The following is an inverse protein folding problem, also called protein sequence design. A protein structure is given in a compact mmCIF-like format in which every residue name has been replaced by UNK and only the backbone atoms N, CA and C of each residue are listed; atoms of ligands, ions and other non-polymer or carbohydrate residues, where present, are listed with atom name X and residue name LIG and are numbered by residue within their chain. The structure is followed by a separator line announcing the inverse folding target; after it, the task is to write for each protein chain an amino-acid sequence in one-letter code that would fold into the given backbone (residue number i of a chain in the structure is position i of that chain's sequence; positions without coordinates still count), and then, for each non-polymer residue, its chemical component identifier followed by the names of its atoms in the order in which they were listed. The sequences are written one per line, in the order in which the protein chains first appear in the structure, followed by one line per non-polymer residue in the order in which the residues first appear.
data_IF_487054448993
#
_entry.id   IF_487054448993
#
_cell.length_a   1.000
_cell.length_b   1.000
_cell.length_c   1.000
_cell.angle_alpha   90.00
_cell.angle_beta   90.00
_cell.angle_gamma   90.00
#
_symmetry.space_group_name_H-M   'P 1'
#
loop_
_entity.id
_entity.type
_entity.pdbx_description
1 polymer ?
2 water ?
#
# COMPACT_ATOMS: atom_id res chain seq x y z
N UNK A 1 -2.03 2.89 -16.94
CA UNK A 1 -0.62 2.58 -16.72
C UNK A 1 -0.13 1.37 -17.53
N UNK A 2 1.17 1.38 -17.87
CA UNK A 2 1.74 0.29 -18.65
C UNK A 2 1.69 -1.01 -17.86
N UNK A 3 1.69 -2.16 -18.54
CA UNK A 3 1.70 -3.43 -17.82
C UNK A 3 2.95 -3.63 -16.99
N UNK A 4 4.08 -3.03 -17.40
CA UNK A 4 5.30 -3.15 -16.61
C UNK A 4 5.16 -2.39 -15.29
N UNK A 5 4.47 -1.24 -15.31
CA UNK A 5 4.20 -0.52 -14.07
C UNK A 5 3.20 -1.29 -13.21
N UNK A 6 2.16 -1.86 -13.83
CA UNK A 6 1.20 -2.63 -13.05
C UNK A 6 1.86 -3.83 -12.38
N UNK A 7 2.75 -4.54 -13.10
CA UNK A 7 3.46 -5.67 -12.50
C UNK A 7 4.22 -5.24 -11.26
N UNK A 8 4.92 -4.10 -11.35
CA UNK A 8 5.68 -3.60 -10.21
C UNK A 8 4.76 -3.31 -9.04
N UNK A 9 3.62 -2.65 -9.29
CA UNK A 9 2.74 -2.29 -8.19
C UNK A 9 2.17 -3.53 -7.50
N UNK A 10 1.80 -4.57 -8.26
CA UNK A 10 1.32 -5.79 -7.59
C UNK A 10 2.42 -6.41 -6.73
N UNK A 11 3.66 -6.45 -7.23
CA UNK A 11 4.74 -7.02 -6.42
C UNK A 11 5.00 -6.18 -5.18
N UNK A 12 4.93 -4.86 -5.31
CA UNK A 12 5.07 -3.97 -4.16
C UNK A 12 4.01 -4.28 -3.11
N UNK A 13 2.74 -4.39 -3.54
CA UNK A 13 1.67 -4.67 -2.59
C UNK A 13 1.84 -6.05 -1.96
N UNK A 14 2.31 -7.02 -2.74
CA UNK A 14 2.54 -8.35 -2.21
C UNK A 14 3.61 -8.33 -1.13
N UNK A 15 4.70 -7.61 -1.38
CA UNK A 15 5.78 -7.56 -0.39
C UNK A 15 5.39 -6.75 0.84
N UNK A 16 4.49 -5.76 0.68
CA UNK A 16 4.03 -5.04 1.87
C UNK A 16 3.17 -5.93 2.76
N UNK A 17 2.32 -6.78 2.16
CA UNK A 17 1.62 -7.80 2.93
C UNK A 17 2.61 -8.64 3.74
N UNK A 18 3.66 -9.12 3.08
CA UNK A 18 4.68 -9.88 3.79
C UNK A 18 5.33 -9.05 4.89
N UNK A 19 5.63 -7.78 4.60
CA UNK A 19 6.24 -6.92 5.61
C UNK A 19 5.35 -6.77 6.84
N UNK A 20 4.05 -6.54 6.64
CA UNK A 20 3.15 -6.39 7.78
C UNK A 20 3.08 -7.68 8.60
N UNK A 21 3.08 -8.83 7.92
CA UNK A 21 3.06 -10.10 8.64
C UNK A 21 4.36 -10.31 9.41
N UNK A 22 5.48 -9.90 8.82
CA UNK A 22 6.76 -10.03 9.52
C UNK A 22 6.83 -9.10 10.73
N UNK A 23 6.34 -7.86 10.59
CA UNK A 23 6.30 -6.96 11.74
C UNK A 23 5.47 -7.56 12.88
N UNK A 24 4.31 -8.12 12.56
CA UNK A 24 3.48 -8.73 13.60
C UNK A 24 4.17 -9.95 14.21
N UNK A 25 4.79 -10.78 13.37
CA UNK A 25 5.56 -11.92 13.86
C UNK A 25 6.66 -11.47 14.81
N UNK A 26 7.39 -10.41 14.44
CA UNK A 26 8.49 -9.94 15.28
C UNK A 26 7.98 -9.43 16.63
N UNK A 27 6.96 -8.57 16.61
CA UNK A 27 6.41 -8.03 17.85
C UNK A 27 5.91 -9.14 18.77
N UNK A 28 5.26 -10.15 18.19
CA UNK A 28 4.75 -11.28 18.97
C UNK A 28 5.89 -12.05 19.63
N UNK A 29 6.95 -12.34 18.87
CA UNK A 29 8.06 -13.10 19.43
C UNK A 29 8.73 -12.32 20.56
N UNK A 30 8.94 -11.02 20.35
CA UNK A 30 9.48 -10.14 21.39
C UNK A 30 8.67 -10.24 22.68
N UNK A 31 7.35 -10.12 22.56
CA UNK A 31 6.49 -10.15 23.74
C UNK A 31 6.55 -11.49 24.46
N UNK A 32 6.79 -12.58 23.73
CA UNK A 32 6.86 -13.91 24.31
C UNK A 32 8.27 -14.30 24.71
N UNK A 33 9.21 -13.35 24.70
CA UNK A 33 10.57 -13.61 25.13
C UNK A 33 11.45 -14.33 24.13
N UNK A 34 10.98 -14.55 22.90
CA UNK A 34 11.75 -15.26 21.88
C UNK A 34 12.59 -14.25 21.10
N UNK A 35 13.69 -13.81 21.72
CA UNK A 35 14.50 -12.75 21.12
C UNK A 35 15.19 -13.22 19.85
N UNK A 36 15.66 -14.47 19.82
CA UNK A 36 16.30 -14.98 18.61
C UNK A 36 15.36 -14.91 17.41
N UNK A 37 14.09 -15.27 17.61
CA UNK A 37 13.11 -15.18 16.53
C UNK A 37 12.80 -13.73 16.18
N UNK A 38 12.69 -12.86 17.20
CA UNK A 38 12.41 -11.45 16.93
C UNK A 38 13.51 -10.82 16.07
N UNK A 39 14.77 -11.07 16.43
CA UNK A 39 15.87 -10.46 15.69
C UNK A 39 15.91 -11.01 14.27
N UNK A 40 15.79 -12.33 14.12
CA UNK A 40 15.83 -12.92 12.79
C UNK A 40 14.70 -12.37 11.93
N UNK A 41 13.51 -12.24 12.52
CA UNK A 41 12.35 -11.77 11.76
C UNK A 41 12.50 -10.30 11.40
N UNK A 42 13.06 -9.50 12.31
CA UNK A 42 13.27 -8.08 12.02
C UNK A 42 14.26 -7.90 10.88
N UNK A 43 15.31 -8.73 10.83
CA UNK A 43 16.23 -8.65 9.70
C UNK A 43 15.54 -9.02 8.39
N UNK A 44 14.75 -10.09 8.40
CA UNK A 44 13.99 -10.44 7.20
C UNK A 44 13.05 -9.31 6.79
N UNK A 45 12.44 -8.65 7.78
CA UNK A 45 11.54 -7.53 7.47
C UNK A 45 12.30 -6.39 6.80
N UNK A 46 13.46 -6.03 7.34
CA UNK A 46 14.25 -4.95 6.74
C UNK A 46 14.61 -5.29 5.30
N UNK A 47 15.03 -6.53 5.05
CA UNK A 47 15.35 -6.95 3.69
C UNK A 47 14.15 -6.82 2.77
N UNK A 48 12.97 -7.19 3.27
CA UNK A 48 11.74 -7.12 2.48
C UNK A 48 11.38 -5.68 2.13
N UNK A 49 11.44 -4.78 3.11
CA UNK A 49 11.14 -3.37 2.86
C UNK A 49 12.15 -2.77 1.88
N UNK A 50 13.44 -3.10 2.05
CA UNK A 50 14.45 -2.59 1.12
C UNK A 50 14.10 -2.96 -0.31
N UNK A 51 13.54 -4.15 -0.53
CA UNK A 51 13.13 -4.56 -1.86
C UNK A 51 11.91 -3.77 -2.33
N UNK A 52 10.95 -3.50 -1.43
CA UNK A 52 9.80 -2.66 -1.77
C UNK A 52 10.27 -1.29 -2.26
N UNK A 53 11.22 -0.70 -1.53
CA UNK A 53 11.74 0.62 -1.86
C UNK A 53 12.38 0.62 -3.25
N UNK A 54 13.18 -0.41 -3.56
CA UNK A 54 13.83 -0.46 -4.87
C UNK A 54 12.77 -0.49 -5.98
N UNK A 55 11.76 -1.35 -5.82
CA UNK A 55 10.74 -1.49 -6.85
C UNK A 55 9.87 -0.25 -6.97
N UNK A 56 9.65 0.46 -5.86
CA UNK A 56 8.82 1.67 -5.91
C UNK A 56 9.58 2.82 -6.56
N UNK A 57 10.88 2.94 -6.30
CA UNK A 57 11.69 3.87 -7.09
C UNK A 57 11.67 3.50 -8.57
N UNK A 58 11.69 2.21 -8.88
CA UNK A 58 11.64 1.81 -10.28
C UNK A 58 10.28 2.14 -10.89
N UNK A 59 9.20 1.82 -10.17
CA UNK A 59 7.85 2.19 -10.60
C UNK A 59 7.72 3.69 -10.83
N UNK A 60 8.27 4.49 -9.92
CA UNK A 60 8.20 5.94 -10.03
C UNK A 60 8.97 6.43 -11.25
N UNK A 61 10.17 5.90 -11.48
CA UNK A 61 10.93 6.22 -12.69
C UNK A 61 10.10 5.95 -13.93
N UNK A 62 9.47 4.78 -13.99
CA UNK A 62 8.71 4.39 -15.17
C UNK A 62 7.50 5.29 -15.36
N UNK A 63 6.83 5.65 -14.26
CA UNK A 63 5.65 6.51 -14.37
C UNK A 63 6.03 7.93 -14.76
N UNK A 64 7.19 8.42 -14.33
CA UNK A 64 7.64 9.73 -14.78
C UNK A 64 7.90 9.72 -16.28
N UNK A 65 8.64 8.72 -16.77
CA UNK A 65 8.92 8.61 -18.21
C UNK A 65 7.63 8.49 -19.01
N UNK A 66 6.64 7.82 -18.43
CA UNK A 66 5.32 7.63 -19.02
C UNK A 66 4.49 8.90 -19.03
N UNK A 67 4.87 9.91 -18.25
CA UNK A 67 4.04 11.09 -18.14
C UNK A 67 2.73 10.78 -17.46
N UNK A 68 2.76 9.93 -16.44
CA UNK A 68 1.58 9.43 -15.75
C UNK A 68 1.50 10.10 -14.38
N UNK A 69 0.90 11.29 -14.28
CA UNK A 69 0.96 12.02 -13.00
C UNK A 69 0.20 11.33 -11.89
N UNK A 70 -0.86 10.60 -12.23
CA UNK A 70 -1.64 9.87 -11.23
C UNK A 70 -0.78 8.81 -10.55
N UNK A 71 -0.09 7.99 -11.34
CA UNK A 71 0.70 6.91 -10.76
C UNK A 71 2.02 7.43 -10.21
N UNK A 72 2.51 8.57 -10.72
CA UNK A 72 3.66 9.22 -10.09
C UNK A 72 3.33 9.60 -8.65
N UNK A 73 2.16 10.21 -8.44
CA UNK A 73 1.77 10.57 -7.09
C UNK A 73 1.60 9.33 -6.22
N UNK A 74 0.98 8.28 -6.78
CA UNK A 74 0.81 7.05 -6.01
C UNK A 74 2.15 6.41 -5.67
N UNK A 75 3.06 6.32 -6.65
CA UNK A 75 4.37 5.73 -6.35
C UNK A 75 5.11 6.55 -5.31
N UNK A 76 4.98 7.88 -5.37
CA UNK A 76 5.65 8.71 -4.37
C UNK A 76 5.11 8.44 -2.97
N UNK A 77 3.79 8.27 -2.83
CA UNK A 77 3.24 7.98 -1.51
C UNK A 77 3.57 6.56 -1.08
N UNK A 78 3.67 5.61 -2.02
CA UNK A 78 4.07 4.26 -1.61
C UNK A 78 5.51 4.24 -1.13
N UNK A 79 6.39 4.97 -1.82
CA UNK A 79 7.78 5.06 -1.39
C UNK A 79 7.88 5.62 0.03
N UNK A 80 7.13 6.69 0.30
CA UNK A 80 7.18 7.33 1.61
C UNK A 80 6.67 6.41 2.72
N UNK A 81 5.61 5.65 2.43
CA UNK A 81 5.13 4.62 3.37
C UNK A 81 6.22 3.58 3.63
N UNK A 82 6.87 3.11 2.56
CA UNK A 82 7.91 2.10 2.71
C UNK A 82 9.09 2.62 3.53
N UNK A 83 9.52 3.86 3.28
CA UNK A 83 10.63 4.40 4.06
C UNK A 83 10.26 4.53 5.53
N UNK A 84 9.00 4.90 5.82
CA UNK A 84 8.55 4.95 7.21
C UNK A 84 8.55 3.56 7.85
N UNK A 85 8.11 2.54 7.11
CA UNK A 85 8.15 1.19 7.66
C UNK A 85 9.58 0.72 7.89
N UNK A 86 10.48 1.08 6.97
CA UNK A 86 11.89 0.74 7.13
C UNK A 86 12.48 1.37 8.38
N UNK A 87 12.16 2.65 8.63
CA UNK A 87 12.65 3.32 9.82
C UNK A 87 12.10 2.66 11.08
N UNK A 88 10.86 2.18 11.03
CA UNK A 88 10.28 1.53 12.21
C UNK A 88 10.95 0.18 12.47
N UNK A 89 11.23 -0.58 11.41
CA UNK A 89 11.87 -1.88 11.55
C UNK A 89 13.29 -1.75 12.09
N UNK A 90 14.04 -0.77 11.58
CA UNK A 90 15.42 -0.60 12.03
C UNK A 90 15.48 -0.21 13.50
N UNK A 91 14.58 0.68 13.94
CA UNK A 91 14.59 1.09 15.34
C UNK A 91 14.19 -0.07 16.25
N UNK A 92 13.24 -0.90 15.81
CA UNK A 92 12.85 -2.07 16.58
C UNK A 92 13.98 -3.10 16.64
N UNK A 93 14.73 -3.25 15.54
CA UNK A 93 15.89 -4.15 15.56
C UNK A 93 16.96 -3.64 16.51
N UNK A 94 17.23 -2.33 16.49
CA UNK A 94 18.19 -1.75 17.43
C UNK A 94 17.77 -2.01 18.88
N UNK A 95 16.49 -1.81 19.18
CA UNK A 95 16.01 -2.07 20.54
C UNK A 95 16.18 -3.54 20.91
N UNK A 96 15.86 -4.44 19.98
CA UNK A 96 16.00 -5.87 20.28
C UNK A 96 17.47 -6.23 20.50
N UNK A 97 18.37 -5.60 19.75
CA UNK A 97 19.79 -5.93 19.89
C UNK A 97 20.36 -5.44 21.21
N UNK A 98 19.75 -4.43 21.83
CA UNK A 98 20.22 -4.00 23.14
C UNK A 98 19.73 -4.94 24.23
N UNK A 99 18.54 -5.52 24.06
CA UNK A 99 17.97 -6.38 25.09
C UNK A 99 18.82 -7.62 25.30
N UNK B 1 1.11 -6.18 16.07
CA UNK B 1 -0.25 -5.80 15.66
C UNK B 1 -1.25 -6.93 15.89
N UNK B 2 -2.46 -6.58 16.32
CA UNK B 2 -3.49 -7.58 16.52
C UNK B 2 -3.80 -8.29 15.20
N UNK B 3 -4.26 -9.55 15.27
CA UNK B 3 -4.66 -10.23 14.03
C UNK B 3 -5.78 -9.53 13.29
N UNK B 4 -6.62 -8.78 14.01
CA UNK B 4 -7.70 -8.02 13.37
C UNK B 4 -7.12 -6.92 12.49
N UNK B 5 -6.12 -6.20 13.00
CA UNK B 5 -5.48 -5.15 12.20
C UNK B 5 -4.75 -5.77 11.01
N UNK B 6 -4.00 -6.85 11.25
CA UNK B 6 -3.32 -7.51 10.15
C UNK B 6 -4.29 -7.94 9.05
N UNK B 7 -5.45 -8.50 9.44
CA UNK B 7 -6.42 -8.95 8.43
C UNK B 7 -7.00 -7.78 7.65
N UNK B 8 -7.20 -6.63 8.31
CA UNK B 8 -7.70 -5.46 7.61
C UNK B 8 -6.67 -4.95 6.61
N UNK B 9 -5.40 -4.87 7.03
CA UNK B 9 -4.34 -4.45 6.11
C UNK B 9 -4.23 -5.39 4.92
N UNK B 10 -4.39 -6.70 5.17
CA UNK B 10 -4.37 -7.68 4.09
C UNK B 10 -5.42 -7.34 3.04
N UNK B 11 -6.65 -7.11 3.48
CA UNK B 11 -7.73 -6.79 2.54
C UNK B 11 -7.50 -5.44 1.88
N UNK B 12 -7.01 -4.46 2.64
CA UNK B 12 -6.70 -3.15 2.09
C UNK B 12 -5.75 -3.28 0.90
N UNK B 13 -4.67 -4.06 1.08
CA UNK B 13 -3.69 -4.23 0.01
C UNK B 13 -4.29 -5.00 -1.17
N UNK B 14 -5.10 -6.02 -0.90
CA UNK B 14 -5.77 -6.75 -1.97
C UNK B 14 -6.67 -5.83 -2.78
N UNK B 15 -7.41 -4.96 -2.10
CA UNK B 15 -8.31 -4.03 -2.79
C UNK B 15 -7.54 -2.97 -3.57
N UNK B 16 -6.40 -2.52 -3.04
CA UNK B 16 -5.56 -1.59 -3.80
C UNK B 16 -5.05 -2.23 -5.09
N UNK B 17 -4.66 -3.50 -5.03
CA UNK B 17 -4.30 -4.21 -6.26
C UNK B 17 -5.45 -4.17 -7.26
N UNK B 18 -6.67 -4.44 -6.80
CA UNK B 18 -7.81 -4.39 -7.71
C UNK B 18 -7.99 -2.97 -8.25
N UNK B 19 -7.80 -1.96 -7.40
CA UNK B 19 -7.94 -0.57 -7.83
C UNK B 19 -6.94 -0.22 -8.92
N UNK B 20 -5.67 -0.56 -8.71
CA UNK B 20 -4.69 -0.30 -9.77
C UNK B 20 -5.05 -1.03 -11.06
N UNK B 21 -5.55 -2.26 -10.95
CA UNK B 21 -5.94 -2.99 -12.15
C UNK B 21 -7.11 -2.30 -12.84
N UNK B 22 -8.08 -1.82 -12.07
CA UNK B 22 -9.23 -1.12 -12.65
C UNK B 22 -8.82 0.19 -13.31
N UNK B 23 -7.95 0.96 -12.65
CA UNK B 23 -7.42 2.18 -13.26
C UNK B 23 -6.76 1.87 -14.60
N UNK B 24 -5.93 0.83 -14.65
CA UNK B 24 -5.32 0.43 -15.91
C UNK B 24 -6.38 0.05 -16.96
N UNK B 25 -7.39 -0.73 -16.56
CA UNK B 25 -8.43 -1.13 -17.51
C UNK B 25 -9.22 0.07 -18.02
N UNK B 26 -9.47 1.06 -17.16
CA UNK B 26 -10.22 2.23 -17.60
C UNK B 26 -9.46 3.00 -18.68
N UNK B 27 -8.16 3.26 -18.45
CA UNK B 27 -7.36 3.97 -19.45
C UNK B 27 -7.21 3.15 -20.72
N UNK B 28 -7.10 1.82 -20.60
CA UNK B 28 -7.05 1.00 -21.80
C UNK B 28 -8.38 1.06 -22.56
N UNK B 29 -9.50 1.06 -21.84
CA UNK B 29 -10.79 1.19 -22.53
C UNK B 29 -10.89 2.51 -23.28
N UNK B 30 -10.42 3.60 -22.67
CA UNK B 30 -10.42 4.88 -23.38
C UNK B 30 -9.57 4.81 -24.64
N UNK B 31 -8.33 4.34 -24.51
CA UNK B 31 -7.45 4.25 -25.68
C UNK B 31 -8.07 3.40 -26.78
N UNK B 32 -8.87 2.40 -26.42
CA UNK B 32 -9.46 1.49 -27.37
C UNK B 32 -10.81 1.98 -27.87
N UNK B 33 -11.20 3.20 -27.50
CA UNK B 33 -12.42 3.79 -28.00
C UNK B 33 -13.69 3.23 -27.40
N UNK B 34 -13.64 2.72 -26.17
CA UNK B 34 -14.81 2.13 -25.54
C UNK B 34 -15.19 3.02 -24.36
N UNK B 35 -15.98 4.06 -24.64
CA UNK B 35 -16.33 5.04 -23.61
C UNK B 35 -17.14 4.40 -22.49
N UNK B 36 -18.15 3.60 -22.86
CA UNK B 36 -19.05 3.03 -21.86
C UNK B 36 -18.30 2.08 -20.93
N UNK B 37 -17.39 1.27 -21.48
CA UNK B 37 -16.57 0.41 -20.62
C UNK B 37 -15.72 1.23 -19.67
N UNK B 38 -15.12 2.32 -20.17
CA UNK B 38 -14.30 3.16 -19.31
C UNK B 38 -15.12 3.77 -18.18
N UNK B 39 -16.31 4.28 -18.50
CA UNK B 39 -17.17 4.88 -17.49
C UNK B 39 -17.58 3.84 -16.44
N UNK B 40 -17.96 2.64 -16.89
CA UNK B 40 -18.35 1.63 -15.91
C UNK B 40 -17.15 1.17 -15.08
N UNK B 41 -15.96 1.12 -15.69
CA UNK B 41 -14.79 0.68 -14.94
C UNK B 41 -14.38 1.71 -13.90
N UNK B 42 -14.46 3.00 -14.25
CA UNK B 42 -14.16 4.05 -13.29
C UNK B 42 -15.16 4.06 -12.14
N UNK B 43 -16.43 3.78 -12.43
CA UNK B 43 -17.41 3.71 -11.35
C UNK B 43 -17.12 2.54 -10.42
N UNK B 44 -16.72 1.39 -10.99
CA UNK B 44 -16.27 0.27 -10.15
C UNK B 44 -15.00 0.61 -9.38
N UNK B 45 -14.12 1.40 -9.98
CA UNK B 45 -12.89 1.78 -9.30
C UNK B 45 -13.19 2.67 -8.10
N UNK B 46 -14.07 3.66 -8.29
CA UNK B 46 -14.46 4.52 -7.18
C UNK B 46 -15.09 3.71 -6.04
N UNK B 47 -15.96 2.75 -6.36
CA UNK B 47 -16.53 1.89 -5.32
C UNK B 47 -15.44 1.13 -4.56
N UNK B 48 -14.46 0.58 -5.29
CA UNK B 48 -13.41 -0.22 -4.67
C UNK B 48 -12.56 0.63 -3.74
N UNK B 49 -12.14 1.82 -4.20
CA UNK B 49 -11.34 2.70 -3.35
C UNK B 49 -12.16 3.14 -2.14
N UNK B 50 -13.46 3.34 -2.34
CA UNK B 50 -14.34 3.74 -1.25
C UNK B 50 -14.32 2.71 -0.13
N UNK B 51 -14.28 1.41 -0.48
CA UNK B 51 -14.16 0.41 0.57
C UNK B 51 -12.76 0.36 1.18
N UNK B 52 -11.71 0.60 0.38
CA UNK B 52 -10.37 0.69 0.98
C UNK B 52 -10.37 1.70 2.11
N UNK B 53 -10.99 2.85 1.87
CA UNK B 53 -11.01 3.93 2.86
C UNK B 53 -11.78 3.50 4.10
N UNK B 54 -12.94 2.86 3.93
CA UNK B 54 -13.67 2.32 5.08
C UNK B 54 -12.75 1.41 5.90
N UNK B 55 -12.09 0.47 5.23
CA UNK B 55 -11.25 -0.48 5.95
C UNK B 55 -10.05 0.20 6.57
N UNK B 56 -9.46 1.17 5.87
CA UNK B 56 -8.29 1.83 6.42
C UNK B 56 -8.67 2.70 7.61
N UNK B 57 -9.84 3.33 7.57
CA UNK B 57 -10.28 4.09 8.75
C UNK B 57 -10.49 3.16 9.94
N UNK B 58 -10.98 1.95 9.70
CA UNK B 58 -11.13 0.97 10.78
C UNK B 58 -9.78 0.56 11.34
N UNK B 59 -8.83 0.22 10.46
CA UNK B 59 -7.52 -0.22 10.90
C UNK B 59 -6.81 0.86 11.71
N UNK B 60 -6.98 2.12 11.30
CA UNK B 60 -6.40 3.23 12.04
C UNK B 60 -7.05 3.38 13.42
N UNK B 61 -8.38 3.28 13.48
CA UNK B 61 -9.09 3.22 14.75
C UNK B 61 -8.53 2.16 15.70
N UNK B 62 -8.48 0.91 15.24
CA UNK B 62 -7.92 -0.16 16.06
C UNK B 62 -6.48 0.14 16.45
N UNK B 63 -5.70 0.69 15.51
CA UNK B 63 -4.29 0.96 15.79
C UNK B 63 -4.12 1.99 16.89
N UNK B 64 -4.89 3.08 16.86
CA UNK B 64 -4.80 4.04 17.96
C UNK B 64 -5.29 3.42 19.27
N UNK B 65 -6.36 2.62 19.21
CA UNK B 65 -6.88 2.01 20.43
C UNK B 65 -5.87 1.08 21.08
N UNK B 66 -4.99 0.47 20.27
CA UNK B 66 -3.93 -0.39 20.80
C UNK B 66 -2.69 0.38 21.23
N UNK B 67 -2.60 1.67 20.95
CA UNK B 67 -1.40 2.42 21.25
C UNK B 67 -0.21 1.94 20.43
N UNK B 68 -0.45 1.72 19.14
CA UNK B 68 0.49 1.12 18.19
C UNK B 68 0.97 2.17 17.20
N UNK B 69 1.96 2.99 17.56
CA UNK B 69 2.27 4.18 16.75
C UNK B 69 2.86 3.87 15.39
N UNK B 70 3.63 2.79 15.24
CA UNK B 70 4.11 2.39 13.92
C UNK B 70 2.94 2.11 12.97
N UNK B 71 1.96 1.32 13.43
CA UNK B 71 0.82 1.01 12.56
C UNK B 71 -0.16 2.17 12.45
N UNK B 72 -0.17 3.10 13.42
CA UNK B 72 -0.99 4.29 13.25
C UNK B 72 -0.47 5.11 12.07
N UNK B 73 0.84 5.34 12.02
CA UNK B 73 1.44 6.02 10.88
C UNK B 73 1.20 5.26 9.58
N UNK B 74 1.33 3.94 9.60
CA UNK B 74 1.13 3.15 8.39
C UNK B 74 -0.30 3.31 7.89
N UNK B 75 -1.28 3.19 8.80
CA UNK B 75 -2.68 3.37 8.42
C UNK B 75 -2.95 4.77 7.88
N UNK B 76 -2.36 5.79 8.52
CA UNK B 76 -2.62 7.16 8.08
C UNK B 76 -2.09 7.40 6.67
N UNK B 77 -0.94 6.81 6.34
CA UNK B 77 -0.41 6.97 4.99
C UNK B 77 -1.21 6.16 3.97
N UNK B 78 -1.66 4.96 4.34
CA UNK B 78 -2.52 4.22 3.41
C UNK B 78 -3.82 4.95 3.16
N UNK B 79 -4.44 5.49 4.22
CA UNK B 79 -5.64 6.29 4.03
C UNK B 79 -5.38 7.45 3.09
N UNK B 80 -4.25 8.13 3.25
CA UNK B 80 -3.97 9.29 2.42
C UNK B 80 -3.66 8.89 0.98
N UNK B 81 -3.02 7.73 0.78
CA UNK B 81 -2.84 7.20 -0.57
C UNK B 81 -4.18 6.88 -1.21
N UNK B 82 -5.08 6.25 -0.45
CA UNK B 82 -6.39 5.89 -0.99
C UNK B 82 -7.22 7.13 -1.34
N UNK B 83 -7.15 8.17 -0.51
CA UNK B 83 -7.87 9.41 -0.79
C UNK B 83 -7.39 10.04 -2.09
N UNK B 84 -6.08 9.96 -2.35
CA UNK B 84 -5.52 10.53 -3.57
C UNK B 84 -5.94 9.73 -4.79
N UNK B 85 -5.98 8.40 -4.66
CA UNK B 85 -6.44 7.58 -5.77
C UNK B 85 -7.93 7.81 -6.03
N UNK B 86 -8.71 8.01 -4.97
CA UNK B 86 -10.14 8.30 -5.13
C UNK B 86 -10.37 9.60 -5.87
N UNK B 87 -9.65 10.66 -5.49
CA UNK B 87 -9.85 11.95 -6.15
C UNK B 87 -9.40 11.90 -7.61
N UNK B 88 -8.35 11.13 -7.91
CA UNK B 88 -7.95 10.95 -9.31
C UNK B 88 -9.01 10.20 -10.10
N UNK B 89 -9.62 9.18 -9.50
CA UNK B 89 -10.65 8.41 -10.20
C UNK B 89 -11.89 9.26 -10.46
N UNK B 90 -12.32 10.04 -9.46
CA UNK B 90 -13.46 10.93 -9.66
C UNK B 90 -13.18 11.95 -10.75
N UNK B 91 -11.95 12.47 -10.82
CA UNK B 91 -11.64 13.47 -11.83
C UNK B 91 -11.65 12.86 -13.22
N UNK B 92 -11.15 11.63 -13.35
CA UNK B 92 -11.24 10.92 -14.62
C UNK B 92 -12.69 10.68 -15.02
N UNK B 93 -13.52 10.21 -14.08
CA UNK B 93 -14.94 10.02 -14.39
C UNK B 93 -15.61 11.35 -14.74
N UNK B 94 -15.27 12.42 -14.01
CA UNK B 94 -15.86 13.72 -14.31
C UNK B 94 -15.51 14.17 -15.72
N UNK B 95 -14.26 13.94 -16.15
CA UNK B 95 -13.84 14.36 -17.49
C UNK B 95 -14.64 13.66 -18.58
N UNK B 96 -15.11 12.43 -18.31
CA UNK B 96 -15.88 11.67 -19.29
C UNK B 96 -17.35 12.06 -19.32
N UNK B 97 -17.92 12.42 -18.17
CA UNK B 97 -19.30 12.87 -18.13
C UNK B 97 -19.33 14.40 -18.27
N UNK B 98 -20.49 15.00 -18.01
CA UNK B 98 -20.68 16.45 -18.13
C UNK B 98 -20.38 16.94 -19.55
#
# INVERSE_FOLDING_TARGET
MSPEIEDLLKKILELLEKAFALWAEAKKALAEGDLEKAISTLKELIATIEEVIVLTKKALELAEKEGNPEIVEQAKKLLDLAEALLEAAKAELARALSLNPLEHHHHHH
MSPEIEDLLKKILELLEKAFALWAEAKKALAEGDLEKAISTLKELIATIEEVIVLTKKALELAEKEGNPEIVEQAKKLLDLAEALLEAAKAELARALSLNPLEHHHHHH
#
